data_IF_786205081607
#
_entry.id   IF_786205081607
#
_cell.length_a   1.000
_cell.length_b   1.000
_cell.length_c   1.000
_cell.angle_alpha   90.00
_cell.angle_beta   90.00
_cell.angle_gamma   90.00
#
_symmetry.space_group_name_H-M   'P 1'
#
loop_
_entity.id
_entity.type
_entity.pdbx_description
1 polymer ?
#
# COMPACT_ATOMS: atom_id res chain seq x y z
N UNK A 1 35.93 -3.25 -15.63
CA UNK A 1 35.13 -3.69 -14.55
C UNK A 1 33.79 -3.91 -14.99
N UNK A 2 32.97 -4.98 -15.39
CA UNK A 2 31.70 -5.41 -16.02
C UNK A 2 30.83 -5.76 -14.54
N UNK A 3 29.84 -4.66 -14.83
CA UNK A 3 28.62 -5.13 -13.82
C UNK A 3 28.15 -6.11 -14.09
N UNK A 4 27.80 -6.96 -13.32
CA UNK A 4 27.05 -8.35 -13.25
C UNK A 4 25.35 -7.87 -12.82
N UNK A 5 25.04 -8.57 -13.37
CA UNK A 5 23.85 -9.02 -13.13
C UNK A 5 22.76 -8.91 -12.50
N UNK A 6 21.79 -8.40 -12.89
CA UNK A 6 20.82 -8.20 -12.23
C UNK A 6 19.90 -9.39 -12.25
N UNK A 7 19.78 -10.22 -11.36
CA UNK A 7 19.14 -11.40 -11.13
C UNK A 7 17.32 -10.54 -11.49
N UNK A 8 16.99 -12.02 -12.08
CA UNK A 8 15.56 -12.51 -12.52
C UNK A 8 14.32 -12.06 -11.80
N UNK A 9 13.46 -11.59 -12.39
CA UNK A 9 12.30 -11.58 -12.10
C UNK A 9 11.59 -12.35 -11.53
N UNK A 10 11.34 -12.87 -10.37
CA UNK A 10 10.36 -14.32 -10.14
C UNK A 10 11.01 -14.88 -8.23
N UNK A 11 9.61 -14.76 -7.85
CA UNK A 11 9.47 -14.99 -6.60
C UNK A 11 9.26 -13.28 -5.77
N UNK A 12 8.27 -12.93 -5.54
CA UNK A 12 8.13 -11.92 -4.61
C UNK A 12 8.97 -12.16 -2.91
N UNK A 13 9.54 -10.90 -3.27
CA UNK A 13 10.31 -11.03 -1.82
C UNK A 13 9.19 -10.11 -1.22
N UNK A 14 8.85 -10.61 0.53
CA UNK A 14 7.87 -10.07 1.43
C UNK A 14 7.57 -8.81 1.31
N UNK A 15 8.58 -7.77 0.93
CA UNK A 15 8.54 -6.51 0.83
C UNK A 15 7.86 -5.65 -0.20
N UNK A 16 7.16 -6.73 -1.31
CA UNK A 16 6.41 -6.41 -2.48
C UNK A 16 4.83 -6.37 -1.60
N UNK A 17 4.30 -7.02 -0.28
CA UNK A 17 3.60 -6.66 0.15
C UNK A 17 3.08 -5.25 0.96
N UNK A 18 4.39 -4.47 0.92
CA UNK A 18 4.25 -3.10 1.83
C UNK A 18 4.08 -2.20 0.68
N UNK A 19 3.09 -1.63 -0.06
CA UNK A 19 3.11 -0.43 -0.27
C UNK A 19 3.51 1.42 0.22
N UNK A 20 4.41 1.45 -0.96
CA UNK A 20 4.73 2.64 -0.65
C UNK A 20 3.86 4.05 0.02
N UNK A 21 2.66 3.54 -0.22
CA UNK A 21 1.71 4.53 0.62
C UNK A 21 1.35 4.38 2.28
N UNK A 22 1.90 3.21 2.60
CA UNK A 22 1.34 2.58 3.74
C UNK A 22 0.27 1.42 3.36
N UNK A 23 -0.38 0.84 2.40
CA UNK A 23 -1.37 -0.36 2.17
C UNK A 23 -0.49 -1.73 2.19
N UNK A 24 -1.36 -2.50 2.79
CA UNK A 24 -0.82 -3.78 2.91
C UNK A 24 -1.50 -4.63 1.38
N UNK A 25 -0.61 -5.01 0.44
CA UNK A 25 -1.32 -5.38 -0.79
C UNK A 25 -1.79 -6.52 -0.94
N UNK A 26 -1.38 -7.88 0.39
CA UNK A 26 -1.80 -8.93 0.77
C UNK A 26 -2.90 -8.90 1.29
N UNK A 27 -3.75 -8.13 1.46
CA UNK A 27 -5.64 -7.87 1.67
C UNK A 27 -6.03 -7.14 0.00
N UNK A 28 -5.15 -7.38 -1.00
CA UNK A 28 -6.12 -6.56 -2.12
C UNK A 28 -6.41 -8.07 -3.16
N UNK A 29 -7.63 -8.19 -3.38
CA UNK A 29 -7.92 -9.35 -4.07
C UNK A 29 -7.51 -9.26 -5.91
N UNK A 30 -7.24 -7.99 -6.53
CA UNK A 30 -6.30 -7.57 -7.65
C UNK A 30 -5.80 -8.54 -7.51
N UNK A 31 -4.11 -8.11 -6.03
CA UNK A 31 -3.48 -8.89 -6.21
C UNK A 31 -3.30 -10.33 -6.47
N UNK A 32 -4.32 -10.80 -5.52
CA UNK A 32 -3.94 -12.62 -5.43
C UNK A 32 -4.56 -13.06 -6.96
N UNK A 33 -5.83 -12.30 -7.45
CA UNK A 33 -5.74 -12.50 -8.85
C UNK A 33 -4.85 -12.53 -10.07
N UNK A 34 -3.66 -12.08 -9.47
CA UNK A 34 -2.08 -12.05 -10.94
C UNK A 34 -2.81 -10.96 -11.35
N UNK A 35 -3.60 -10.25 -11.61
CA UNK A 35 -3.86 -8.67 -12.24
C UNK A 35 -3.52 -7.34 -11.92
N UNK A 36 -2.94 -7.18 -10.86
CA UNK A 36 -1.96 -6.36 -9.94
C UNK A 36 -0.97 -6.25 -10.88
N UNK A 37 -0.69 -5.02 -11.79
CA UNK A 37 0.47 -4.49 -12.01
C UNK A 37 1.79 -4.18 -11.47
N UNK A 38 1.73 -3.93 -9.71
CA UNK A 38 2.68 -3.19 -8.88
C UNK A 38 2.29 -1.88 -9.20
N UNK A 39 2.63 -1.67 -7.93
CA UNK A 39 2.55 0.14 -7.70
C UNK A 39 4.00 -0.34 -7.27
N UNK A 40 4.66 -1.51 -6.91
CA UNK A 40 6.19 -1.69 -7.00
C UNK A 40 7.01 -1.68 -7.98
N UNK A 41 6.68 -1.36 -9.32
CA UNK A 41 7.63 -2.05 -10.45
C UNK A 41 7.39 -0.59 -11.26
N UNK A 42 8.64 -0.89 -11.89
CA UNK A 42 8.39 0.63 -12.79
C UNK A 42 7.84 0.47 -14.00
N UNK A 43 6.84 1.85 -14.78
CA UNK A 43 6.76 0.85 -16.17
C UNK A 43 5.09 -0.36 -16.31
N UNK A 44 4.27 -0.70 -15.91
CA UNK A 44 3.47 -1.31 -16.13
C UNK A 44 2.48 -0.38 -15.76
N UNK A 45 1.60 -0.37 -17.07
CA UNK A 45 -0.02 -0.11 -17.19
C UNK A 45 -1.01 -0.67 -16.44
N UNK A 46 -1.43 -0.36 -14.84
CA UNK A 46 -2.24 -0.92 -14.78
C UNK A 46 -3.42 -1.04 -15.26
N UNK A 47 -3.88 -2.09 -16.10
CA UNK A 47 -5.25 -2.19 -16.38
C UNK A 47 -6.56 -1.65 -15.40
N UNK A 48 -6.60 -2.31 -14.40
CA UNK A 48 -7.59 -2.43 -13.34
C UNK A 48 -7.69 -1.04 -12.51
N UNK A 49 -6.50 -0.21 -12.63
CA UNK A 49 -6.19 0.92 -11.49
C UNK A 49 -6.35 2.31 -12.37
N UNK A 50 -6.54 2.12 -13.81
CA UNK A 50 -6.31 3.35 -14.94
C UNK A 50 -5.01 4.53 -14.19
N UNK A 51 -3.85 4.08 -13.67
CA UNK A 51 -2.62 4.85 -12.98
C UNK A 51 -1.35 4.10 -14.05
N UNK A 52 -0.98 5.09 -14.93
CA UNK A 52 -0.08 5.03 -15.62
C UNK A 52 1.42 4.90 -14.87
N UNK A 53 1.68 5.64 -13.69
CA UNK A 53 2.21 5.22 -12.87
C UNK A 53 1.91 5.99 -11.63
N UNK A 54 2.10 4.93 -10.77
CA UNK A 54 1.69 5.79 -8.80
C UNK A 54 2.52 6.74 -8.69
N UNK A 55 1.65 7.94 -7.97
CA UNK A 55 2.55 8.93 -7.30
C UNK A 55 3.20 8.74 -6.54
N UNK A 56 3.29 7.89 -5.31
CA UNK A 56 3.57 7.73 -4.27
C UNK A 56 5.11 6.49 -4.54
N UNK A 57 4.94 5.90 -5.42
CA UNK A 57 6.24 4.94 -6.12
C UNK A 57 6.85 5.98 -7.05
N UNK A 58 6.74 6.71 -7.51
CA UNK A 58 7.59 8.04 -8.12
C UNK A 58 8.30 8.96 -7.13
N UNK A 59 7.35 9.20 -5.77
CA UNK A 59 7.85 9.87 -5.11
C UNK A 59 8.98 9.32 -4.31
N UNK A 60 9.12 8.13 -3.92
CA UNK A 60 9.72 7.42 -2.71
C UNK A 60 11.00 6.80 -3.67
N UNK A 61 10.80 6.04 -4.69
CA UNK A 61 11.78 4.95 -5.28
C UNK A 61 12.77 5.99 -6.98
N UNK A 62 12.14 6.93 -7.05
CA UNK A 62 12.36 7.60 -8.44
C UNK A 62 13.02 9.10 -7.72
N UNK A 63 12.43 9.67 -6.83
CA UNK A 63 12.96 11.11 -6.79
C UNK A 63 13.45 11.40 -5.35
N UNK A 64 13.13 10.01 -4.38
CA UNK A 64 14.18 10.57 -3.42
C UNK A 64 14.58 9.43 -2.67
N UNK A 65 15.10 8.82 -3.45
CA UNK A 65 15.62 7.33 -3.31
C UNK A 65 14.89 7.10 -1.46
N UNK A 66 14.01 6.28 -1.30
CA UNK A 66 13.87 5.83 0.28
C UNK A 66 12.61 4.74 -0.38
N UNK A 67 12.81 3.72 0.31
CA UNK A 67 11.53 2.49 0.29
C UNK A 67 10.10 3.32 0.55
N UNK A 68 9.70 3.29 1.41
CA UNK A 68 8.12 4.41 1.52
C UNK A 68 7.99 5.70 2.32
N UNK A 69 6.51 5.86 2.36
CA UNK A 69 6.73 7.18 2.73
C UNK A 69 6.74 7.20 4.36
N UNK A 70 7.05 6.37 5.26
CA UNK A 70 7.44 6.49 6.53
C UNK A 70 9.14 7.04 6.87
N UNK A 71 9.91 6.68 5.29
CA UNK A 71 11.08 7.48 5.82
C UNK A 71 11.09 8.85 5.14
N UNK A 72 10.06 9.39 4.60
CA UNK A 72 10.32 10.98 4.28
C UNK A 72 10.57 11.59 5.83
N UNK A 73 11.21 12.53 5.73
CA UNK A 73 11.27 13.70 6.52
C UNK A 73 10.08 14.26 6.66
N UNK A 74 9.71 14.93 5.79
CA UNK A 74 8.22 15.56 5.76
C UNK A 74 6.70 14.58 6.36
N UNK A 75 7.09 13.78 7.17
CA UNK A 75 5.88 12.52 6.86
C UNK A 75 5.17 12.87 8.14
N UNK A 76 3.91 12.93 8.11
CA UNK A 76 2.86 12.77 6.60
C UNK A 76 2.76 13.80 5.79
N UNK A 77 3.51 13.88 5.03
CA UNK A 77 3.47 14.60 3.95
C UNK A 77 2.03 15.44 3.32
N UNK A 78 2.09 16.66 2.96
CA UNK A 78 0.66 16.85 2.61
C UNK A 78 0.08 16.05 1.12
N UNK A 79 0.64 15.46 0.42
CA UNK A 79 0.30 14.35 -0.82
C UNK A 79 -0.18 13.37 0.33
N UNK A 80 0.61 12.32 1.19
CA UNK A 80 -0.15 11.36 1.93
C UNK A 80 -1.43 11.72 2.65
N UNK A 81 -1.45 13.04 3.89
CA UNK A 81 -2.35 13.57 4.21
C UNK A 81 -3.95 13.53 3.03
N UNK A 82 -3.31 14.06 2.16
CA UNK A 82 -4.50 14.27 0.92
C UNK A 82 -5.45 12.66 0.96
N UNK A 83 -4.51 11.97 0.57
CA UNK A 83 -4.98 10.75 -0.21
C UNK A 83 -5.40 9.57 1.05
N UNK A 84 -4.93 10.10 2.40
CA UNK A 84 -5.66 9.29 3.84
C UNK A 84 -7.25 10.02 4.10
N UNK A 85 -7.08 11.05 3.21
CA UNK A 85 -8.67 11.79 3.86
C UNK A 85 -9.46 11.66 2.41
N UNK A 86 -9.09 11.09 1.12
CA UNK A 86 -9.92 11.01 0.20
C UNK A 86 -11.35 10.08 0.60
N UNK A 87 -12.53 10.84 0.27
CA UNK A 87 -13.91 10.03 0.56
C UNK A 87 -14.35 9.46 2.00
N UNK A 88 -14.20 10.22 2.76
CA UNK A 88 -14.27 10.10 4.46
C UNK A 88 -15.59 9.37 4.60
N UNK A 89 -15.73 8.51 5.54
CA UNK A 89 -16.57 7.97 6.32
C UNK A 89 -17.46 6.43 5.42
N UNK A 90 -17.00 6.13 4.66
CA UNK A 90 -16.87 4.72 4.22
C UNK A 90 -16.21 3.45 4.29
N UNK A 91 -16.39 2.65 4.91
CA UNK A 91 -15.89 1.50 5.23
C UNK A 91 -15.23 0.48 4.48
N UNK A 92 -15.78 0.70 3.13
CA UNK A 92 -14.83 0.06 1.67
C UNK A 92 -13.72 0.85 1.30
N UNK A 93 -13.07 1.86 2.01
CA UNK A 93 -12.22 2.71 1.86
C UNK A 93 -11.43 2.79 3.06
N UNK A 94 -11.55 2.24 3.76
CA UNK A 94 -10.74 1.72 4.86
C UNK A 94 -9.37 1.69 5.24
N UNK A 95 -9.01 1.03 4.53
CA UNK A 95 -7.52 0.99 3.92
C UNK A 95 -7.01 2.45 3.46
N UNK A 96 -7.67 3.04 2.96
CA UNK A 96 -6.90 4.34 2.77
C UNK A 96 -6.74 5.28 4.09
N UNK A 97 -7.34 5.39 4.77
CA UNK A 97 -7.86 6.05 6.53
C UNK A 97 -6.53 5.73 7.25
N UNK A 98 -6.60 4.47 7.15
CA UNK A 98 -5.24 3.91 8.09
C UNK A 98 -3.69 4.00 7.47
N UNK A 99 -3.55 4.74 6.45
CA UNK A 99 -2.25 4.34 5.56
C UNK A 99 -1.42 5.32 6.80
N UNK A 100 -1.64 6.31 6.99
CA UNK A 100 -0.94 6.81 8.16
C UNK A 100 -0.53 6.29 9.05
N UNK A 101 -1.35 5.74 9.85
CA UNK A 101 -1.34 4.72 11.07
C UNK A 101 -0.51 3.81 10.87
N UNK A 102 -0.56 3.33 9.11
CA UNK A 102 0.28 2.13 8.73
C UNK A 102 1.56 2.35 8.90
N UNK A 103 2.00 3.39 7.90
CA UNK A 103 3.37 3.69 8.31
C UNK A 103 4.44 4.57 9.52
N UNK A 104 3.43 4.93 10.05
CA UNK A 104 3.69 5.01 11.75
C UNK A 104 4.36 3.99 12.51
N UNK A 105 3.16 2.84 12.04
CA UNK A 105 3.89 1.20 13.22
C UNK A 105 4.91 0.91 12.10
N UNK A 106 4.85 1.02 10.73
CA UNK A 106 6.22 0.65 10.42
C UNK A 106 7.87 1.43 10.77
N UNK A 107 7.53 2.54 11.04
CA UNK A 107 8.31 3.12 11.97
C UNK A 107 9.20 2.81 13.34
N UNK A 108 7.82 2.54 14.10
CA UNK A 108 7.78 1.58 15.13
C UNK A 108 8.53 0.24 15.29
N UNK A 109 8.05 -0.73 14.54
CA UNK A 109 8.27 -1.98 14.55
C UNK A 109 9.32 -2.98 13.31
N UNK A 110 9.46 -1.66 12.33
CA UNK A 110 10.46 -1.80 11.14
C UNK A 110 8.90 -2.92 10.25
N UNK A 111 9.27 -2.78 8.77
CA UNK A 111 8.61 -3.18 7.79
C UNK A 111 8.27 -4.76 7.65
N UNK A 112 9.16 -5.86 8.42
CA UNK A 112 9.10 -7.03 8.69
C UNK A 112 7.70 -7.93 9.38
N UNK A 113 7.93 -6.71 10.74
CA UNK A 113 7.07 -7.17 12.02
C UNK A 113 6.01 -6.40 11.06
N UNK A 114 5.57 -5.41 10.62
CA UNK A 114 4.58 -4.41 9.98
C UNK A 114 3.72 -5.26 9.27
N UNK A 115 4.78 -6.20 8.49
CA UNK A 115 4.06 -7.04 7.10
C UNK A 115 3.34 -8.60 8.03
N UNK A 116 3.76 -8.89 9.04
CA UNK A 116 3.27 -10.19 9.97
C UNK A 116 2.13 -9.52 10.69
N UNK A 117 2.35 -8.38 11.10
CA UNK A 117 1.19 -7.95 11.63
C UNK A 117 -0.21 -7.53 11.30
N UNK A 118 -0.16 -6.68 9.49
CA UNK A 118 -0.98 -7.34 8.57
C UNK A 118 -1.25 -8.24 7.86
N UNK A 119 -0.45 -9.36 7.62
CA UNK A 119 -1.20 -10.72 7.74
C UNK A 119 -1.98 -11.70 8.15
N UNK A 120 -1.85 -11.13 9.82
CA UNK A 120 -2.24 -11.73 10.93
C UNK A 120 -3.62 -11.00 11.05
N UNK A 121 -3.59 -9.46 10.82
CA UNK A 121 -5.14 -9.03 10.66
C UNK A 121 -5.98 -8.88 9.22
N UNK A 122 -5.29 -9.23 8.67
CA UNK A 122 -5.87 -9.65 7.44
C UNK A 122 -7.25 -11.15 7.47
N UNK A 123 -6.47 -12.43 7.81
CA UNK A 123 -6.54 -13.38 8.12
C UNK A 123 -7.55 -13.10 8.80
N UNK A 124 -7.34 -12.69 10.07
CA UNK A 124 -8.54 -12.64 11.49
C UNK A 124 -9.76 -11.56 10.80
N UNK A 125 -9.94 -10.95 9.85
CA UNK A 125 -10.86 -10.09 9.07
C UNK A 125 -11.02 -8.81 10.09
N UNK A 126 -9.29 -8.30 10.12
CA UNK A 126 -9.31 -7.03 10.79
C UNK A 126 -9.42 -5.93 9.55
N UNK A 127 -8.37 -6.38 8.96
CA UNK A 127 -7.83 -5.57 7.80
C UNK A 127 -8.33 -6.20 6.22
N UNK A 128 -8.54 -5.13 5.52
CA UNK A 128 -9.17 -5.59 3.58
C UNK A 128 -9.36 -4.26 2.50
N UNK A 129 -9.07 -4.87 1.71
CA UNK A 129 -8.88 -4.17 0.25
C UNK A 129 -10.08 -4.27 -0.48
N UNK A 130 -11.10 -3.30 -0.59
CA UNK A 130 -12.08 -3.54 -1.28
C UNK A 130 -13.49 -4.24 -0.83
N UNK A 131 -14.44 -4.81 -1.09
CA UNK A 131 -15.50 -4.58 -0.63
C UNK A 131 -14.84 -6.36 0.18
N UNK A 132 -15.50 -6.39 1.51
CA UNK A 132 -16.39 -7.72 1.66
C UNK A 132 -17.48 -7.27 1.82
N UNK A 133 -17.85 -8.39 0.70
CA UNK A 133 -19.57 -8.07 0.16
C UNK A 133 -19.95 -6.92 -0.09
N UNK A 134 -21.03 -7.04 -1.24
CA UNK A 134 -21.77 -5.71 -1.38
C UNK A 134 -22.46 -5.15 -0.42
N UNK A 135 -22.51 -5.83 0.70
CA UNK A 135 -23.57 -5.35 1.89
C UNK A 135 -23.10 -4.36 2.95
N UNK A 136 -21.78 -4.09 2.86
CA UNK A 136 -21.10 -2.66 3.77
C UNK A 136 -21.06 -1.58 2.93
N UNK A 137 -21.16 -1.41 1.41
CA UNK A 137 -21.14 -0.18 0.25
C UNK A 137 -21.32 1.16 1.41
N UNK A 138 -22.36 1.25 2.14
CA UNK A 138 -21.80 2.38 2.83
C UNK A 138 -22.08 2.39 4.23
N UNK A 139 -21.89 1.77 4.78
CA UNK A 139 -21.18 1.41 6.29
C UNK A 139 -20.52 2.35 6.76
N UNK A 140 -20.73 3.57 7.98
CA UNK A 140 -19.30 4.69 7.90
C UNK A 140 -18.17 3.95 8.64
N UNK A 141 -17.19 4.67 8.06
CA UNK A 141 -15.88 4.08 8.58
C UNK A 141 -15.51 4.45 10.27
N UNK A 142 -15.37 3.75 11.06
CA UNK A 142 -15.25 4.27 12.59
C UNK A 142 -13.94 4.92 12.75
N UNK A 143 -13.27 5.28 11.74
CA UNK A 143 -12.06 5.95 11.40
C UNK A 143 -12.06 7.20 11.45
N UNK A 144 -13.59 7.88 10.91
CA UNK A 144 -14.38 9.28 10.29
C UNK A 144 -15.24 9.07 11.41
N UNK A 145 -14.73 9.66 12.61
CA UNK A 145 -15.70 10.44 13.52
C UNK A 145 -16.38 11.66 13.34
#
# INVERSE_FOLDING_TARGET
>A
MLFQGKEKLGEGTKQQLAAPCGIYCGACSIFHDGQCAGCLKENIEAPNAGIKQCRFYKCTHIKNDFFDCSECELFPCKMLNRFSQLRPGKEVRHYRHVTIDCLDRRKEIGIEAWMKEMDDKYRNGEYHIGPFGREHWGTPCACVK
#
